data_IF_765243247927
#
_entry.id   IF_765243247927
#
_cell.length_a   1.000
_cell.length_b   1.000
_cell.length_c   1.000
_cell.angle_alpha   90.00
_cell.angle_beta   90.00
_cell.angle_gamma   90.00
#
_symmetry.space_group_name_H-M   'P 1'
#
loop_
_entity.id
_entity.type
_entity.pdbx_description
1 polymer ?
#
# COMPACT_ATOMS: atom_id res chain seq x y z
N UNK A 1 -0.49 -26.33 41.42
CA UNK A 1 -1.20 -26.37 39.98
C UNK A 1 -0.73 -24.44 39.52
N UNK A 2 0.12 -24.45 38.90
CA UNK A 2 0.48 -23.15 38.18
C UNK A 2 -0.77 -22.11 37.39
N UNK A 3 -1.53 -21.56 37.97
CA UNK A 3 -1.82 -20.70 36.87
C UNK A 3 -1.13 -20.06 36.32
N UNK A 4 -1.28 -20.20 34.91
CA UNK A 4 -0.65 -19.38 33.97
C UNK A 4 -1.26 -18.05 33.63
N UNK A 5 -0.66 -16.61 34.29
CA UNK A 5 -1.33 -15.61 34.02
C UNK A 5 -1.38 -15.14 32.13
N UNK A 6 -2.32 -14.52 31.64
CA UNK A 6 -2.36 -14.59 30.68
C UNK A 6 -1.60 -13.43 30.17
N UNK A 7 -0.35 -13.32 29.34
CA UNK A 7 0.27 -12.39 28.50
C UNK A 7 -0.27 -10.99 28.33
N UNK A 8 -0.65 -10.22 28.73
CA UNK A 8 -0.84 -8.70 28.38
C UNK A 8 0.11 -8.81 27.20
N UNK A 9 0.00 -9.32 25.71
CA UNK A 9 0.37 -8.59 24.20
C UNK A 9 0.15 -7.48 24.72
N UNK A 10 0.96 -6.32 24.86
CA UNK A 10 0.73 -4.90 24.35
C UNK A 10 1.13 -4.85 22.94
N UNK A 11 -0.06 -5.93 21.93
CA UNK A 11 -0.07 -4.94 20.93
C UNK A 11 -1.36 -3.92 20.86
N UNK A 12 -0.37 -2.72 20.35
CA UNK A 12 -0.71 -1.37 19.99
C UNK A 12 -1.99 -1.55 19.21
N UNK A 13 -3.43 -1.19 19.89
CA UNK A 13 -3.82 -0.87 19.07
C UNK A 13 -3.76 0.27 18.54
N UNK A 14 -3.25 0.41 17.64
CA UNK A 14 -3.31 2.00 16.17
C UNK A 14 -4.38 1.70 15.99
N UNK A 15 -5.84 2.44 16.08
CA UNK A 15 -6.86 2.01 16.02
C UNK A 15 -6.74 2.97 14.77
N UNK A 16 -5.74 3.77 14.56
CA UNK A 16 -5.32 4.55 13.16
C UNK A 16 -4.29 3.95 12.26
N UNK A 17 -5.34 2.68 11.34
CA UNK A 17 -4.72 1.99 10.56
C UNK A 17 -5.51 2.27 9.14
N UNK A 18 -4.36 2.91 8.45
CA UNK A 18 -4.82 2.81 6.98
C UNK A 18 -4.27 1.69 5.84
N UNK A 19 -5.15 1.94 4.78
CA UNK A 19 -5.42 0.43 4.21
C UNK A 19 -5.02 0.95 2.50
N UNK A 20 -4.22 0.81 1.39
CA UNK A 20 -3.91 1.11 0.27
C UNK A 20 -5.20 0.79 -0.49
N UNK A 21 -5.57 1.12 -1.15
CA UNK A 21 -6.92 1.04 -2.64
C UNK A 21 -5.81 1.68 -3.55
N UNK A 22 -6.40 0.32 -4.71
CA UNK A 22 -5.51 0.51 -6.21
C UNK A 22 -7.24 1.10 -6.70
N UNK A 23 -6.69 1.71 -7.89
CA UNK A 23 -7.61 2.71 -8.54
C UNK A 23 -6.94 2.40 -9.98
N UNK A 24 -7.89 1.96 -11.23
CA UNK A 24 -7.65 1.01 -11.98
C UNK A 24 -8.68 1.82 -13.13
N UNK A 25 -8.02 2.57 -14.10
CA UNK A 25 -8.47 2.85 -15.11
C UNK A 25 -8.68 2.14 -16.33
N UNK A 26 -9.77 1.54 -16.33
CA UNK A 26 -9.99 0.49 -17.61
C UNK A 26 -9.08 0.93 -18.99
N UNK A 27 -9.52 2.17 -19.07
CA UNK A 27 -9.63 2.69 -20.30
C UNK A 27 -7.86 3.26 -21.12
N UNK A 28 -7.45 3.41 -20.00
CA UNK A 28 -6.36 3.95 -19.93
C UNK A 28 -4.99 2.43 -19.43
N UNK A 29 -5.26 1.70 -18.99
CA UNK A 29 -4.42 1.08 -17.57
C UNK A 29 -3.46 1.39 -16.63
N UNK A 30 -4.06 2.98 -16.47
CA UNK A 30 -3.63 3.61 -15.19
C UNK A 30 -4.11 3.50 -13.97
N UNK A 31 -2.80 3.26 -13.01
CA UNK A 31 -3.37 2.04 -11.91
C UNK A 31 -2.40 3.51 -10.90
N UNK A 32 -3.85 4.12 -9.59
CA UNK A 32 -3.70 4.93 -8.93
C UNK A 32 -3.43 3.89 -7.23
N UNK A 33 -3.10 4.71 -6.43
CA UNK A 33 -3.14 4.10 -5.07
C UNK A 33 -3.28 5.42 -3.91
N UNK A 34 -4.30 4.61 -3.11
CA UNK A 34 -5.34 5.49 -2.28
C UNK A 34 -4.71 5.12 -0.91
N UNK A 35 -4.40 5.42 0.14
CA UNK A 35 -4.22 5.24 1.82
C UNK A 35 -5.07 5.86 2.14
N UNK A 36 -6.27 5.15 2.51
CA UNK A 36 -7.45 5.49 3.13
C UNK A 36 -7.44 5.20 4.98
N UNK A 37 -7.65 6.07 5.57
CA UNK A 37 -8.03 5.99 7.06
C UNK A 37 -9.56 5.14 7.40
N UNK A 38 -8.92 4.33 7.92
CA UNK A 38 -10.17 2.89 8.03
C UNK A 38 -11.38 3.64 8.67
N UNK A 39 -10.78 4.48 9.61
CA UNK A 39 -12.48 4.89 10.90
C UNK A 39 -12.90 6.07 10.26
N UNK A 40 -12.64 6.87 9.07
CA UNK A 40 -13.09 8.22 8.82
C UNK A 40 -13.73 7.70 7.24
N UNK A 41 -12.79 6.65 6.60
CA UNK A 41 -13.16 6.68 4.98
C UNK A 41 -12.33 7.54 4.65
N UNK A 42 -11.51 7.99 4.79
CA UNK A 42 -11.15 9.45 4.01
C UNK A 42 -9.63 9.39 3.35
N UNK A 43 -9.25 9.74 2.39
CA UNK A 43 -8.26 9.86 1.60
C UNK A 43 -6.99 10.56 2.30
N UNK A 44 -6.31 10.07 2.64
CA UNK A 44 -5.08 10.60 3.59
C UNK A 44 -3.65 10.37 2.77
N UNK A 45 -3.29 10.02 2.17
CA UNK A 45 -2.51 9.88 0.86
C UNK A 45 -2.90 9.46 -0.64
N UNK A 46 -2.51 9.98 -1.37
CA UNK A 46 -2.90 9.71 -3.19
C UNK A 46 -1.33 9.93 -3.73
N UNK A 47 -1.52 8.58 -4.25
CA UNK A 47 -0.01 8.37 -4.87
C UNK A 47 -0.80 8.62 -6.62
N UNK A 48 -0.33 8.78 -7.46
CA UNK A 48 -0.89 9.52 -8.90
C UNK A 48 -0.13 8.38 -9.98
N UNK A 49 -1.00 8.11 -11.04
CA UNK A 49 -0.13 6.48 -11.58
C UNK A 49 1.57 7.26 -12.19
N UNK A 50 1.40 8.66 -12.45
CA UNK A 50 3.03 8.67 -12.74
C UNK A 50 4.15 8.21 -11.68
N UNK A 51 3.68 8.77 -10.60
CA UNK A 51 4.62 8.56 -9.36
C UNK A 51 4.67 7.19 -8.81
N UNK A 52 3.16 6.56 -8.91
CA UNK A 52 3.62 4.80 -9.01
C UNK A 52 4.27 3.95 -9.74
N UNK A 53 4.42 4.81 -11.30
CA UNK A 53 5.19 4.09 -12.18
C UNK A 53 6.80 4.25 -11.79
N UNK A 54 6.92 5.29 -11.83
CA UNK A 54 8.22 6.41 -11.34
C UNK A 54 8.68 5.17 -9.59
N UNK A 55 8.05 4.71 -9.10
CA UNK A 55 8.35 4.20 -7.68
C UNK A 55 8.77 2.88 -8.10
N UNK A 56 7.92 2.01 -9.17
CA UNK A 56 7.97 0.96 -9.52
C UNK A 56 9.14 0.63 -10.23
N UNK A 57 9.16 1.52 -11.54
CA UNK A 57 10.56 1.16 -12.11
C UNK A 57 11.96 1.86 -11.68
N UNK A 58 11.60 2.43 -10.45
CA UNK A 58 12.91 2.61 -9.34
C UNK A 58 13.05 1.35 -8.52
N UNK A 59 12.43 0.35 -7.94
CA UNK A 59 12.36 -0.43 -7.63
C UNK A 59 13.05 -2.02 -8.23
N UNK A 60 12.54 -1.87 -9.51
CA UNK A 60 12.68 -3.01 -10.74
C UNK A 60 14.24 -2.94 -10.97
N UNK A 61 14.27 -1.40 -11.27
CA UNK A 61 15.89 -1.34 -11.40
C UNK A 61 16.95 -1.78 -10.12
N UNK A 62 16.77 -1.03 -8.93
CA UNK A 62 17.53 -1.60 -8.23
C UNK A 62 17.81 -3.74 -7.81
N UNK A 63 16.64 -4.13 -8.22
CA UNK A 63 16.55 -5.45 -8.32
C UNK A 63 16.65 -6.02 -9.81
N UNK A 64 17.43 -5.10 -10.68
CA UNK A 64 17.49 -5.97 -11.55
C UNK A 64 16.49 -6.60 -12.84
N UNK A 65 15.54 -6.49 -12.37
CA UNK A 65 14.12 -6.51 -13.61
C UNK A 65 13.90 -5.18 -14.21
N UNK A 66 14.10 -5.67 -16.04
CA UNK A 66 14.05 -4.77 -16.71
C UNK A 66 12.09 -4.98 -17.25
N UNK A 67 11.95 -3.63 -16.77
CA UNK A 67 10.37 -3.38 -16.52
C UNK A 67 9.35 -2.70 -18.27
N UNK A 68 10.94 -2.24 -18.88
CA UNK A 68 10.24 -1.49 -19.88
C UNK A 68 9.69 -2.60 -21.23
N UNK A 69 9.92 -3.97 -20.72
CA UNK A 69 9.52 -5.29 -21.92
C UNK A 69 7.83 -5.14 -22.51
N UNK A 70 7.20 -4.88 -21.62
CA UNK A 70 5.78 -5.15 -21.63
C UNK A 70 4.98 -4.14 -21.48
N UNK A 71 4.79 -2.99 -21.94
CA UNK A 71 3.79 -2.06 -22.14
C UNK A 71 3.96 -0.62 -23.05
N UNK A 72 4.05 -1.55 -24.73
CA UNK A 72 3.85 -0.68 -25.98
C UNK A 72 2.62 -1.12 -26.09
#
# INVERSE_FOLDING_TARGET
MHAQTPVNNPHLENDNYTYPQFVIDEKTGHVEVNFIEKESGRVVRHIPATELRAIIRSYCSSHGINFERHWE
#
